data_IF_905685962916
#
_entry.id   IF_905685962916
#
_cell.length_a   1.000
_cell.length_b   1.000
_cell.length_c   1.000
_cell.angle_alpha   90.00
_cell.angle_beta   90.00
_cell.angle_gamma   90.00
#
_symmetry.space_group_name_H-M   'P 1'
#
loop_
_entity.id
_entity.type
_entity.pdbx_description
1 polymer ?
#
# COMPACT_ATOMS: atom_id res chain seq x y z
N UNK A 1 18.88 -6.80 7.21
CA UNK A 1 18.49 -8.03 6.65
C UNK A 1 17.32 -7.32 5.40
N UNK A 2 18.15 -7.57 4.98
CA UNK A 2 17.09 -6.78 3.25
C UNK A 2 16.24 -7.90 3.00
N UNK A 3 16.44 -9.26 2.92
CA UNK A 3 15.14 -10.30 2.55
C UNK A 3 14.07 -10.69 3.56
N UNK A 4 14.81 -9.98 4.88
CA UNK A 4 14.00 -9.92 6.31
C UNK A 4 13.63 -11.71 6.12
N UNK A 5 14.91 -12.66 5.89
CA UNK A 5 14.73 -14.06 7.00
C UNK A 5 16.43 -13.95 7.87
N UNK A 6 16.56 -12.82 8.58
CA UNK A 6 17.83 -12.82 9.59
C UNK A 6 17.21 -14.04 11.06
N UNK A 7 16.04 -14.39 11.01
CA UNK A 7 15.55 -14.80 12.07
C UNK A 7 15.81 -16.74 12.07
N UNK A 8 15.15 -16.58 10.46
CA UNK A 8 15.70 -18.45 9.75
C UNK A 8 17.04 -18.67 9.65
N UNK A 9 17.88 -17.65 9.31
CA UNK A 9 19.25 -17.91 9.55
C UNK A 9 20.02 -18.30 10.74
N UNK A 10 19.03 -17.34 11.51
CA UNK A 10 19.90 -17.64 13.19
C UNK A 10 19.42 -18.88 13.03
N UNK A 11 18.42 -19.74 12.97
CA UNK A 11 17.76 -21.05 13.32
C UNK A 11 18.97 -22.03 12.62
N UNK A 12 18.68 -21.87 11.67
CA UNK A 12 19.49 -23.04 10.36
C UNK A 12 21.03 -22.84 11.34
N UNK A 13 21.36 -22.02 11.34
CA UNK A 13 22.57 -21.72 11.92
C UNK A 13 22.77 -22.39 13.25
N UNK A 14 22.36 -22.24 14.52
CA UNK A 14 22.33 -22.78 15.54
C UNK A 14 21.60 -24.21 15.24
N UNK A 15 20.85 -24.88 14.26
CA UNK A 15 20.66 -26.70 14.29
C UNK A 15 22.50 -27.39 13.47
N UNK A 16 22.92 -26.46 12.68
CA UNK A 16 23.80 -26.94 12.10
C UNK A 16 25.46 -27.09 12.96
N UNK A 17 25.37 -26.12 14.20
CA UNK A 17 26.34 -26.11 15.08
C UNK A 17 27.51 -25.16 14.39
N UNK A 18 27.35 -24.62 13.49
CA UNK A 18 28.49 -23.67 12.70
C UNK A 18 29.11 -22.45 13.40
N UNK A 19 30.46 -22.10 13.09
CA UNK A 19 30.94 -21.46 13.79
C UNK A 19 31.07 -20.27 13.66
N UNK A 20 30.56 -18.95 13.24
CA UNK A 20 30.24 -17.85 12.57
C UNK A 20 30.73 -16.75 13.24
N UNK A 21 31.23 -15.56 13.13
CA UNK A 21 31.58 -14.46 13.58
C UNK A 21 30.23 -14.31 14.68
N UNK A 22 30.67 -13.82 15.89
CA UNK A 22 30.27 -13.80 17.08
C UNK A 22 29.50 -12.53 16.92
N UNK A 23 29.85 -11.34 16.17
CA UNK A 23 28.99 -9.99 16.02
C UNK A 23 27.60 -10.29 15.12
N UNK A 24 28.02 -11.30 14.05
CA UNK A 24 26.72 -11.79 13.02
C UNK A 24 25.67 -12.54 13.65
N UNK A 25 26.32 -13.68 14.91
CA UNK A 25 25.53 -14.37 15.44
C UNK A 25 24.31 -13.63 16.60
N UNK A 26 24.93 -12.64 17.12
CA UNK A 26 23.80 -11.37 17.97
C UNK A 26 23.26 -10.86 17.02
N UNK A 27 23.52 -10.30 15.91
CA UNK A 27 22.58 -9.52 15.02
C UNK A 27 21.54 -10.29 14.47
N UNK A 28 21.35 -11.71 14.38
CA UNK A 28 20.46 -12.51 14.06
C UNK A 28 19.66 -12.93 15.22
N UNK A 29 20.20 -13.10 16.30
CA UNK A 29 19.91 -13.48 17.78
C UNK A 29 18.79 -12.46 18.20
N UNK A 30 19.18 -10.97 17.93
CA UNK A 30 18.23 -9.50 18.10
C UNK A 30 16.99 -9.94 17.00
N UNK A 31 17.27 -10.07 15.69
CA UNK A 31 16.06 -10.01 14.75
C UNK A 31 15.52 -11.33 15.44
N UNK A 32 15.26 -12.75 16.20
CA UNK A 32 14.57 -13.98 16.31
C UNK A 32 14.19 -13.41 17.31
N UNK A 33 14.59 -12.48 18.36
CA UNK A 33 14.59 -12.07 19.60
C UNK A 33 12.95 -10.91 19.28
N UNK A 34 13.19 -10.20 18.32
CA UNK A 34 12.41 -9.44 17.97
C UNK A 34 11.07 -10.04 17.38
N UNK A 35 11.38 -11.38 16.31
CA UNK A 35 10.34 -12.04 16.37
C UNK A 35 9.40 -12.90 17.36
N UNK A 36 9.93 -13.29 18.21
CA UNK A 36 9.47 -13.81 19.65
C UNK A 36 8.48 -13.05 19.74
N UNK A 37 9.20 -11.50 20.54
CA UNK A 37 8.36 -11.08 21.16
C UNK A 37 7.02 -10.38 20.10
N UNK A 38 6.92 -10.40 18.84
CA UNK A 38 5.74 -9.60 17.97
C UNK A 38 4.85 -10.95 17.86
N UNK A 39 5.45 -12.09 17.79
CA UNK A 39 4.55 -13.15 17.91
C UNK A 39 3.74 -13.36 19.13
N UNK A 40 3.92 -12.79 20.78
CA UNK A 40 3.08 -12.93 22.00
C UNK A 40 2.38 -11.76 22.00
N UNK A 41 2.29 -10.44 20.72
CA UNK A 41 1.47 -9.73 21.21
C UNK A 41 0.60 -9.18 19.62
N UNK A 42 0.85 -9.83 18.43
CA UNK A 42 -0.19 -9.93 17.20
C UNK A 42 -1.52 -10.18 17.40
N UNK A 43 -1.61 -11.50 17.89
CA UNK A 43 -2.96 -11.77 17.86
C UNK A 43 -3.63 -11.37 19.04
N UNK A 44 -3.32 -10.95 20.31
CA UNK A 44 -3.62 -9.57 20.94
C UNK A 44 -3.70 -8.58 20.14
N UNK A 45 -3.31 -7.96 19.78
CA UNK A 45 -3.37 -6.49 18.95
C UNK A 45 -4.28 -6.65 17.66
N UNK A 46 -4.26 -7.56 17.21
CA UNK A 46 -4.83 -8.08 16.16
C UNK A 46 -6.94 -8.06 16.14
N UNK A 47 -6.66 -8.66 17.47
CA UNK A 47 -8.06 -8.62 18.12
C UNK A 47 -8.63 -7.83 18.42
N UNK A 48 -7.84 -6.95 19.47
CA UNK A 48 -8.08 -5.35 20.03
C UNK A 48 -8.96 -4.90 19.29
N UNK A 49 -7.88 -4.58 17.72
CA UNK A 49 -8.09 -3.49 17.06
C UNK A 49 -9.61 -3.70 16.18
N UNK A 50 -9.07 -5.21 15.53
CA UNK A 50 -10.95 -5.54 14.68
C UNK A 50 -11.93 -5.45 15.76
N UNK A 51 -12.24 -6.13 17.26
CA UNK A 51 -13.35 -5.66 18.16
C UNK A 51 -13.88 -4.59 18.31
N UNK A 52 -12.74 -3.69 18.44
CA UNK A 52 -12.87 -2.39 18.91
C UNK A 52 -13.71 -1.42 17.03
N UNK A 53 -13.21 -1.65 15.81
CA UNK A 53 -13.02 -1.31 15.12
C UNK A 53 -15.53 -1.92 14.48
N UNK A 54 -15.17 -3.64 14.83
CA UNK A 54 -16.77 -4.30 14.97
C UNK A 54 -17.50 -2.84 15.71
N UNK A 55 -17.03 -3.27 17.04
CA UNK A 55 -17.96 -2.01 18.14
C UNK A 55 -18.04 -0.86 17.63
N UNK A 56 -17.37 -0.15 16.46
CA UNK A 56 -17.65 0.77 16.33
C UNK A 56 -18.69 0.55 14.81
N UNK A 57 -19.05 -0.01 14.40
CA UNK A 57 -19.95 -0.11 13.40
C UNK A 57 -19.41 -0.03 12.38
N UNK A 58 -17.64 -0.46 12.08
CA UNK A 58 -16.98 -0.11 11.31
C UNK A 58 -16.36 -0.99 10.06
N UNK A 59 -16.95 -0.94 8.77
CA UNK A 59 -16.43 -1.78 7.74
C UNK A 59 -15.31 -1.86 7.33
N UNK A 60 -14.75 -3.10 7.73
CA UNK A 60 -13.05 -3.00 7.23
C UNK A 60 -12.69 -4.85 6.53
N UNK A 61 -12.39 -4.73 5.74
CA UNK A 61 -11.25 -6.40 5.07
C UNK A 61 -10.14 -6.11 5.43
N UNK A 62 -9.90 -7.41 6.03
CA UNK A 62 -8.60 -7.59 6.20
C UNK A 62 -7.90 -8.44 5.19
N UNK A 63 -6.68 -7.14 4.35
CA UNK A 63 -6.17 -7.82 4.02
C UNK A 63 -5.37 -8.65 3.80
N UNK A 64 -4.45 -8.82 4.98
CA UNK A 64 -3.17 -9.32 5.27
C UNK A 64 -3.84 -9.45 7.43
N UNK A 65 -3.66 -10.61 7.66
CA UNK A 65 -3.55 -10.74 8.76
C UNK A 65 -2.60 -11.28 10.06
N UNK A 66 -2.24 -11.19 10.51
CA UNK A 66 -1.17 -11.74 11.63
C UNK A 66 -1.31 -13.16 11.45
N UNK A 67 -2.30 -13.97 11.16
CA UNK A 67 -2.64 -15.32 11.48
C UNK A 67 -1.90 -16.16 9.84
N UNK A 68 -1.46 -15.87 9.70
CA UNK A 68 -0.40 -16.06 8.02
C UNK A 68 0.47 -16.77 8.98
N UNK A 69 1.52 -16.20 10.38
CA UNK A 69 2.26 -16.99 11.18
C UNK A 69 1.65 -18.13 11.77
N UNK A 70 0.07 -18.91 11.98
CA UNK A 70 -0.07 -19.85 12.22
C UNK A 70 -0.13 -20.90 11.30
N UNK A 71 0.31 -20.68 9.97
CA UNK A 71 0.76 -21.30 8.92
C UNK A 71 2.10 -22.07 9.11
N UNK A 72 3.01 -21.28 9.79
CA UNK A 72 4.31 -21.31 9.92
C UNK A 72 4.29 -23.01 10.68
N UNK A 73 5.22 -23.79 10.62
CA UNK A 73 5.33 -25.04 11.57
C UNK A 73 6.06 -24.60 12.83
N UNK A 74 7.34 -23.42 12.32
CA UNK A 74 7.75 -22.62 13.60
C UNK A 74 7.65 -21.52 13.52
N UNK A 75 6.83 -21.31 14.29
CA UNK A 75 6.03 -19.61 14.58
C UNK A 75 7.02 -18.31 14.43
N UNK A 76 8.24 -18.62 15.12
CA UNK A 76 9.20 -17.59 14.90
C UNK A 76 10.14 -17.37 14.24
N UNK A 77 9.59 -18.49 12.97
CA UNK A 77 10.56 -18.13 11.46
C UNK A 77 9.54 -17.34 10.65
N UNK A 78 8.54 -17.06 11.21
CA UNK A 78 7.33 -15.69 10.49
C UNK A 78 8.14 -14.26 10.68
N UNK A 79 7.70 -13.59 9.27
CA UNK A 79 8.54 -12.32 9.55
C UNK A 79 7.25 -11.77 10.58
N UNK A 80 7.59 -10.50 10.92
CA UNK A 80 6.55 -9.26 11.04
C UNK A 80 5.97 -8.72 10.03
N UNK A 81 4.56 -8.77 10.38
CA UNK A 81 4.08 -8.61 9.32
C UNK A 81 2.85 -7.37 10.02
N UNK A 82 2.67 -5.90 9.12
CA UNK A 82 1.57 -5.30 9.82
C UNK A 82 0.49 -6.02 9.39
N UNK A 83 -0.92 -5.41 10.29
CA UNK A 83 -2.34 -6.04 9.90
C UNK A 83 -2.63 -5.42 8.53
N UNK A 84 -3.14 -5.45 7.97
CA UNK A 84 -3.38 -4.99 6.70
C UNK A 84 -4.89 -4.47 6.24
N UNK A 85 -5.74 -3.70 6.89
CA UNK A 85 -6.81 -3.34 6.74
C UNK A 85 -7.04 -2.30 5.46
N UNK A 86 -8.74 -3.12 4.83
CA UNK A 86 -8.88 -2.01 3.69
C UNK A 86 -10.18 -1.19 4.09
N UNK A 87 -10.39 -0.24 4.04
CA UNK A 87 -11.89 0.81 4.54
C UNK A 87 -12.10 1.93 3.32
N UNK A 88 -13.59 1.85 3.41
CA UNK A 88 -13.71 2.78 2.32
C UNK A 88 -13.58 4.11 2.91
N UNK A 89 -13.89 5.40 1.73
CA UNK A 89 -13.39 6.57 2.43
C UNK A 89 -13.88 7.06 3.77
N UNK A 90 -15.30 6.58 4.04
CA UNK A 90 -16.12 7.06 5.26
C UNK A 90 -15.24 6.54 6.54
N UNK A 91 -15.62 5.29 6.51
CA UNK A 91 -14.65 4.78 7.28
C UNK A 91 -13.55 4.59 7.66
N UNK A 92 -12.75 4.87 6.76
CA UNK A 92 -10.99 5.08 7.19
C UNK A 92 -10.95 6.02 7.89
N UNK A 93 -11.46 7.77 7.87
CA UNK A 93 -11.27 8.69 8.84
C UNK A 93 -12.23 7.94 10.61
N UNK A 94 -12.80 7.22 10.56
CA UNK A 94 -13.27 6.80 11.76
C UNK A 94 -12.62 5.77 12.38
N UNK A 95 -11.78 4.81 11.44
CA UNK A 95 -10.93 3.64 11.99
C UNK A 95 -9.69 4.27 12.24
N UNK A 96 -9.00 6.00 11.87
CA UNK A 96 -7.87 5.98 12.31
C UNK A 96 -8.12 6.75 13.70
N UNK A 97 -8.97 7.28 13.94
CA UNK A 97 -9.79 7.90 14.78
C UNK A 97 -9.53 6.98 15.98
N UNK A 98 -10.07 5.95 15.81
CA UNK A 98 -9.94 4.82 16.89
C UNK A 98 -8.51 4.11 17.33
N UNK A 99 -7.81 4.09 15.89
CA UNK A 99 -6.45 3.24 16.09
C UNK A 99 -5.67 4.53 17.45
N UNK A 100 -5.81 5.82 16.75
CA UNK A 100 -4.82 6.89 17.27
C UNK A 100 -5.41 6.54 19.21
N UNK A 101 -6.85 6.89 19.79
CA UNK A 101 -7.31 6.24 20.35
C UNK A 101 -6.61 5.17 21.57
N UNK A 102 -6.15 4.20 20.85
CA UNK A 102 -5.44 2.98 21.32
C UNK A 102 -3.98 2.98 21.15
N UNK A 103 -3.75 4.77 20.77
CA UNK A 103 -2.30 4.79 20.86
C UNK A 103 -0.88 4.57 19.88
N UNK A 104 -2.14 4.13 18.61
CA UNK A 104 -0.73 3.78 17.26
C UNK A 104 -0.96 5.41 16.68
N UNK A 105 0.25 5.80 16.53
CA UNK A 105 0.95 6.88 15.28
C UNK A 105 1.44 6.56 14.16
N UNK A 106 0.58 7.51 13.17
CA UNK A 106 1.15 7.34 11.71
C UNK A 106 2.91 7.41 12.03
N UNK A 107 3.30 6.40 11.00
CA UNK A 107 4.28 6.63 10.89
C UNK A 107 5.10 6.91 9.52
N UNK A 108 4.34 6.38 8.63
CA UNK A 108 4.38 6.76 6.97
C UNK A 108 3.01 6.73 6.12
N UNK A 109 3.35 7.43 5.88
CA UNK A 109 2.03 7.83 4.24
C UNK A 109 2.31 7.14 3.16
N UNK A 110 1.39 5.96 2.61
CA UNK A 110 1.53 5.50 1.65
C UNK A 110 1.08 6.37 0.54
N UNK A 111 1.72 7.69 -0.15
CA UNK A 111 0.94 8.79 -1.67
C UNK A 111 -0.19 7.98 -2.08
N UNK A 112 -1.51 8.09 -1.74
CA UNK A 112 -2.82 8.22 -2.29
C UNK A 112 -3.19 6.58 -1.91
N UNK A 113 -2.85 5.92 -0.87
CA UNK A 113 -3.54 4.72 -0.72
C UNK A 113 -3.95 4.83 0.64
N UNK A 114 -3.04 5.09 1.82
CA UNK A 114 -3.56 5.25 2.99
C UNK A 114 -1.80 5.18 4.00
N UNK A 115 -1.84 4.65 5.44
CA UNK A 115 -1.21 5.10 5.94
C UNK A 115 -0.49 3.75 6.84
N UNK A 116 0.91 3.72 7.28
CA UNK A 116 1.35 2.93 8.30
C UNK A 116 1.70 3.57 9.40
N UNK A 117 0.70 2.83 10.67
CA UNK A 117 0.83 3.27 11.84
C UNK A 117 1.40 2.32 12.94
N UNK A 118 1.82 2.71 13.76
CA UNK A 118 2.68 2.12 15.02
C UNK A 118 2.13 2.11 16.38
N UNK A 119 2.49 1.25 17.17
CA UNK A 119 2.13 1.61 18.58
C UNK A 119 3.63 1.56 19.07
N UNK A 120 3.79 1.56 20.22
CA UNK A 120 5.20 1.75 21.10
C UNK A 120 5.29 -0.11 21.83
N UNK A 121 3.89 -0.50 21.55
CA UNK A 121 4.64 -2.60 21.73
C UNK A 121 5.30 -2.78 20.55
N UNK A 122 5.45 -2.18 19.35
CA UNK A 122 5.67 -2.69 18.23
C UNK A 122 5.07 -3.34 17.22
N UNK A 123 3.59 -3.14 17.40
CA UNK A 123 2.45 -3.80 16.62
C UNK A 123 2.20 -3.06 15.46
N UNK A 124 1.92 -3.12 14.33
CA UNK A 124 1.88 -2.31 13.13
C UNK A 124 0.54 -2.52 12.44
N UNK A 125 0.23 -1.67 11.69
CA UNK A 125 -0.79 -1.53 11.25
C UNK A 125 -0.82 -0.92 9.95
N UNK A 126 -1.34 -1.41 8.53
CA UNK A 126 -1.47 -0.79 7.47
C UNK A 126 -2.97 -0.18 7.30
N UNK A 127 -3.40 0.85 7.15
CA UNK A 127 -4.77 1.24 6.81
C UNK A 127 -5.04 1.96 5.15
N UNK A 128 -5.76 1.11 4.73
CA UNK A 128 -5.62 1.93 3.87
C UNK A 128 -7.38 2.25 2.84
N UNK A 129 -7.33 3.05 1.99
CA UNK A 129 -8.51 3.45 1.69
C UNK A 129 -8.43 3.26 0.07
N UNK A 130 -7.48 3.34 -0.41
CA UNK A 130 -7.69 2.68 -1.58
C UNK A 130 -6.30 1.50 -1.91
N UNK A 131 -6.80 0.58 -3.22
CA UNK A 131 -6.03 -0.96 -2.82
C UNK A 131 -4.15 -0.49 -3.63
N UNK A 132 -3.77 -1.04 -2.27
CA UNK A 132 -2.09 -0.30 -2.79
C UNK A 132 -1.51 -1.36 -3.99
N UNK A 133 -2.28 -0.90 -5.34
CA UNK A 133 -1.36 -1.73 -6.35
C UNK A 133 -1.29 -0.66 -7.14
N UNK A 134 -0.15 -0.08 -7.76
CA UNK A 134 0.28 0.58 -8.94
C UNK A 134 -0.20 0.54 -10.06
N UNK A 135 -0.93 -0.51 -10.01
CA UNK A 135 -1.48 -0.75 -11.67
C UNK A 135 -3.53 -0.79 -11.49
N UNK A 136 -4.02 0.19 -12.30
CA UNK A 136 -5.44 0.29 -11.94
C UNK A 136 -5.92 -1.11 -12.56
N UNK A 137 -5.37 -2.09 -13.08
CA UNK A 137 -6.16 -3.19 -13.59
C UNK A 137 -5.81 -4.00 -12.50
N UNK A 138 -4.71 -4.23 -11.33
CA UNK A 138 -4.87 -4.96 -10.55
C UNK A 138 -6.07 -3.98 -9.60
N UNK A 139 -6.44 -2.98 -9.40
CA UNK A 139 -6.95 -1.98 -8.66
C UNK A 139 -8.03 -2.46 -8.89
N UNK A 140 -8.41 -2.73 -9.83
CA UNK A 140 -10.13 -3.12 -10.59
C UNK A 140 -10.49 -4.54 -10.00
N UNK A 141 -9.52 -5.43 -10.14
CA UNK A 141 -9.72 -6.74 -10.40
C UNK A 141 -9.48 -7.23 -8.63
N UNK A 142 -8.81 -6.23 -8.24
CA UNK A 142 -8.92 -6.22 -6.65
C UNK A 142 -10.01 -5.72 -5.84
N UNK A 143 -10.78 -4.83 -6.23
CA UNK A 143 -12.20 -4.40 -6.05
C UNK A 143 -13.25 -5.25 -6.10
N UNK A 144 -12.74 -5.96 -7.53
CA UNK A 144 -13.86 -7.42 -7.64
C UNK A 144 -13.73 -8.34 -6.67
N UNK A 145 -12.75 -8.44 -6.01
CA UNK A 145 -12.38 -9.56 -4.90
C UNK A 145 -13.35 -9.14 -3.81
N UNK A 146 -12.58 -7.70 -3.27
CA UNK A 146 -13.06 -7.20 -2.27
C UNK A 146 -14.74 -7.47 -2.12
N UNK A 147 -15.51 -7.01 -3.07
CA UNK A 147 -17.30 -7.67 -3.23
C UNK A 147 -17.18 -8.63 -2.39
N UNK A 148 -16.78 -9.75 -3.03
CA UNK A 148 -16.85 -11.21 -2.42
C UNK A 148 -16.36 -11.65 -0.77
N UNK A 149 -15.97 -10.96 -0.40
CA UNK A 149 -15.10 -10.62 0.78
C UNK A 149 -16.09 -11.17 2.01
N UNK A 150 -16.23 -12.43 2.65
CA UNK A 150 -17.14 -12.86 3.68
C UNK A 150 -16.42 -12.09 5.15
N UNK A 151 -17.97 -11.87 5.70
CA UNK A 151 -17.86 -11.62 7.28
C UNK A 151 -17.33 -12.84 7.79
N UNK A 152 -16.10 -12.44 8.61
CA UNK A 152 -15.80 -13.37 9.78
C UNK A 152 -16.68 -13.65 10.76
N UNK A 153 -16.83 -15.13 11.49
CA UNK A 153 -17.67 -15.43 11.89
C UNK A 153 -18.12 -15.05 13.24
N UNK A 154 -16.63 -14.39 14.17
CA UNK A 154 -16.50 -13.42 15.03
C UNK A 154 -17.36 -12.32 15.43
N UNK A 155 -17.39 -11.74 14.30
CA UNK A 155 -17.53 -10.16 14.16
C UNK A 155 -18.99 -9.85 13.06
N UNK A 156 -19.38 -8.64 12.99
CA UNK A 156 -20.15 -8.11 12.59
C UNK A 156 -19.89 -7.41 10.56
N UNK A 157 -19.03 -6.38 11.51
CA UNK A 157 -18.26 -5.60 10.23
C UNK A 157 -17.29 -5.77 9.74
N UNK A 158 -15.99 -6.69 10.04
CA UNK A 158 -14.93 -7.34 9.21
C UNK A 158 -14.87 -8.42 8.85
N UNK A 159 -14.80 -8.13 7.46
CA UNK A 159 -14.29 -8.91 6.63
C UNK A 159 -13.20 -9.74 6.07
N UNK A 160 -12.96 -10.93 5.40
CA UNK A 160 -11.90 -11.48 4.93
C UNK A 160 -12.09 -11.73 3.66
N UNK A 161 -10.87 -12.06 2.80
CA UNK A 161 -11.22 -12.92 1.43
C UNK A 161 -11.19 -14.30 1.61
N UNK A 162 -11.75 -15.02 0.67
CA UNK A 162 -11.84 -16.03 0.91
C UNK A 162 -10.10 -16.81 0.58
N UNK A 163 -9.78 -17.96 0.58
CA UNK A 163 -8.28 -18.37 0.70
C UNK A 163 -7.47 -18.19 -0.32
N UNK A 164 -8.18 -18.21 -1.86
CA UNK A 164 -8.35 -18.19 -3.33
C UNK A 164 -8.02 -16.71 -3.29
N UNK A 165 -8.59 -15.85 -2.82
CA UNK A 165 -8.38 -14.75 -3.13
C UNK A 165 -7.38 -14.17 -2.22
N UNK A 166 -7.08 -14.64 -1.31
CA UNK A 166 -5.78 -13.77 -0.30
C UNK A 166 -4.68 -15.06 -0.99
N UNK A 167 -5.31 -15.79 -1.76
CA UNK A 167 -3.59 -16.45 -2.29
C UNK A 167 -3.22 -15.53 -3.39
N UNK A 168 -4.26 -14.95 -4.36
CA UNK A 168 -4.19 -14.18 -5.55
C UNK A 168 -3.12 -12.88 -4.92
N UNK A 169 -4.30 -12.44 -3.85
CA UNK A 169 -3.63 -10.78 -3.25
C UNK A 169 -2.18 -11.16 -3.47
N UNK A 170 -1.37 -12.07 -2.75
CA UNK A 170 -0.36 -12.29 -2.80
C UNK A 170 0.46 -12.33 -3.62
N UNK A 171 0.13 -13.54 -4.86
CA UNK A 171 0.58 -13.46 -6.02
C UNK A 171 0.76 -12.54 -7.35
N UNK A 172 -0.01 -11.34 -7.02
CA UNK A 172 0.22 -10.33 -7.58
C UNK A 172 0.55 -9.08 -6.63
N UNK A 173 0.87 -9.19 -5.43
CA UNK A 173 1.93 -8.64 -4.75
C UNK A 173 3.18 -8.57 -4.85
N UNK A 174 3.47 -9.99 -5.24
CA UNK A 174 4.71 -10.77 -5.72
C UNK A 174 5.53 -10.58 -7.11
N UNK A 175 4.45 -10.56 -7.69
CA UNK A 175 4.68 -9.79 -8.91
C UNK A 175 4.89 -8.78 -9.71
N UNK A 176 4.14 -7.92 -8.89
CA UNK A 176 4.54 -6.40 -8.70
C UNK A 176 6.16 -5.82 -8.29
N UNK A 177 6.06 -6.39 -7.18
CA UNK A 177 7.64 -6.41 -6.30
C UNK A 177 8.86 -7.20 -7.15
N UNK A 178 8.56 -7.70 -7.81
CA UNK A 178 9.32 -9.20 -8.69
C UNK A 178 9.85 -7.81 -10.32
N UNK A 179 8.66 -6.82 -10.64
CA UNK A 179 9.26 -6.29 -12.09
C UNK A 179 9.74 -5.34 -11.40
N UNK A 180 9.56 -4.25 -9.57
CA UNK A 180 10.18 -3.56 -9.42
C UNK A 180 11.52 -3.68 -8.71
N UNK A 181 12.26 -4.70 -8.58
CA UNK A 181 13.00 -5.44 -7.84
C UNK A 181 13.47 -5.05 -6.72
N UNK A 182 12.15 -5.53 -6.17
CA UNK A 182 11.95 -5.04 -4.55
C UNK A 182 11.27 -6.39 -3.92
N UNK A 183 11.01 -7.60 -4.65
CA UNK A 183 10.71 -8.90 -4.20
C UNK A 183 11.59 -9.68 -3.49
N UNK A 184 11.04 -10.08 -2.41
CA UNK A 184 11.98 -10.55 -0.98
C UNK A 184 11.90 -12.12 -0.79
N UNK A 185 13.27 -12.96 -0.52
CA UNK A 185 13.12 -14.37 -0.60
C UNK A 185 12.35 -14.60 0.53
N UNK A 186 11.65 -13.84 1.05
CA UNK A 186 10.60 -14.07 2.63
C UNK A 186 9.04 -14.11 1.72
N UNK A 187 8.95 -13.08 0.96
CA UNK A 187 7.70 -13.21 0.08
C UNK A 187 7.45 -14.83 -0.97
N UNK A 188 8.61 -15.36 -1.28
CA UNK A 188 8.31 -16.64 -2.05
C UNK A 188 8.51 -17.96 -0.81
N UNK A 189 8.74 -17.46 0.33
CA UNK A 189 8.80 -18.08 1.41
C UNK A 189 7.41 -18.24 2.16
N UNK A 190 6.59 -16.92 2.11
CA UNK A 190 5.38 -16.82 2.93
C UNK A 190 4.33 -17.76 1.60
N UNK A 191 5.00 -17.72 0.20
CA UNK A 191 3.85 -17.98 -1.08
C UNK A 191 3.72 -19.75 -0.61
N UNK A 192 5.26 -20.22 -0.67
CA UNK A 192 5.12 -21.63 -0.34
C UNK A 192 4.12 -22.11 0.95
N UNK A 193 4.49 -21.23 2.19
CA UNK A 193 3.63 -22.18 3.40
C UNK A 193 2.42 -21.83 2.87
N UNK A 194 1.78 -20.68 2.42
CA UNK A 194 0.10 -20.67 1.92
C UNK A 194 0.07 -21.74 1.23
N UNK A 195 0.71 -21.70 0.12
CA UNK A 195 0.16 -23.01 -0.58
C UNK A 195 0.27 -24.19 -0.37
N UNK A 196 1.46 -24.54 0.33
CA UNK A 196 0.93 -25.94 1.53
C UNK A 196 0.41 -26.42 2.29
N UNK A 197 -0.25 -25.04 2.90
CA UNK A 197 -1.42 -25.15 3.86
C UNK A 197 -2.70 -25.38 3.01
N UNK A 198 -2.96 -24.39 2.14
CA UNK A 198 -4.11 -24.29 1.46
C UNK A 198 -4.21 -25.71 0.47
N UNK A 199 -3.31 -26.01 -0.55
CA UNK A 199 -3.31 -26.47 -1.61
C UNK A 199 -4.60 -27.69 -1.69
N UNK A 200 -4.75 -28.15 -0.75
CA UNK A 200 -6.25 -28.95 -0.71
C UNK A 200 -7.97 -28.29 -0.75
N UNK A 201 -7.43 -27.02 -0.89
CA UNK A 201 -8.76 -26.28 -0.82
C UNK A 201 -8.95 -25.11 -2.02
N UNK A 202 -7.73 -25.04 -2.29
CA UNK A 202 -7.61 -24.54 -3.38
C UNK A 202 -7.91 -24.58 -4.97
N UNK A 203 -9.28 -24.01 -5.18
CA UNK A 203 -9.70 -23.90 -6.81
C UNK A 203 -8.21 -24.12 -7.75
N UNK A 204 -7.72 -24.42 -8.06
CA UNK A 204 -6.42 -23.90 -9.49
C UNK A 204 -7.39 -23.90 -10.31
N UNK A 205 -7.98 -23.87 -11.11
CA UNK A 205 -8.84 -23.44 -12.25
C UNK A 205 -9.38 -22.10 -11.86
N UNK A 206 -9.89 -21.43 -10.82
CA UNK A 206 -10.10 -20.70 -9.95
C UNK A 206 -9.10 -19.34 -10.52
N UNK A 207 -7.90 -19.70 -9.84
CA UNK A 207 -6.80 -19.16 -9.62
C UNK A 207 -6.10 -18.56 -10.92
N UNK A 208 -6.01 -20.08 -11.88
CA UNK A 208 -5.62 -19.54 -13.03
C UNK A 208 -6.08 -18.50 -13.98
N UNK A 209 -7.39 -18.65 -13.64
CA UNK A 209 -8.37 -17.99 -14.69
C UNK A 209 -8.29 -16.55 -14.39
N UNK A 210 -8.00 -16.22 -12.86
CA UNK A 210 -8.01 -14.56 -11.81
C UNK A 210 -6.41 -14.43 -12.17
N UNK A 211 -5.66 -15.26 -12.35
CA UNK A 211 -4.00 -15.05 -12.64
C UNK A 211 -3.71 -14.25 -14.16
N UNK A 212 -5.02 -15.49 -14.89
CA UNK A 212 -4.80 -14.48 -16.59
C UNK A 212 -5.79 -13.34 -16.85
N UNK A 213 -6.81 -12.91 -15.74
CA UNK A 213 -7.56 -11.59 -15.86
C UNK A 213 -6.88 -10.66 -15.03
N UNK A 214 -5.03 -10.80 -14.44
CA UNK A 214 -4.35 -10.05 -14.04
C UNK A 214 -3.21 -10.14 -15.51
N UNK A 215 -3.31 -10.83 -16.08
CA UNK A 215 -1.98 -11.06 -17.05
C UNK A 215 -0.94 -11.19 -16.25
N UNK A 216 -0.88 -12.21 -15.63
CA UNK A 216 0.40 -12.33 -15.00
C UNK A 216 0.59 -14.20 -14.54
N UNK A 217 -0.33 -14.80 -15.45
CA UNK A 217 -0.49 -16.02 -15.37
C UNK A 217 0.91 -17.09 -15.00
N UNK A 218 1.54 -16.77 -16.13
CA UNK A 218 2.42 -17.16 -16.26
C UNK A 218 4.13 -16.87 -15.29
N UNK A 219 4.26 -15.60 -14.81
CA UNK A 219 5.18 -14.98 -13.63
C UNK A 219 4.66 -15.18 -12.71
N UNK A 220 3.23 -15.30 -12.10
CA UNK A 220 2.79 -16.05 -11.03
C UNK A 220 3.10 -17.63 -11.00
N UNK A 221 3.01 -18.18 -11.95
CA UNK A 221 3.03 -19.99 -12.02
C UNK A 221 4.82 -20.09 -11.92
N UNK A 222 5.70 -19.19 -11.88
CA UNK A 222 7.04 -19.11 -12.04
C UNK A 222 7.27 -18.89 -10.79
N UNK A 223 6.23 -18.12 -10.15
CA UNK A 223 7.04 -17.39 -8.67
C UNK A 223 6.48 -18.82 -8.09
N UNK A 224 5.04 -19.60 -8.27
CA UNK A 224 5.11 -20.48 -6.93
C UNK A 224 5.71 -21.77 -7.82
N UNK A 225 6.30 -22.05 -8.49
CA UNK A 225 7.46 -23.14 -9.07
C UNK A 225 8.21 -22.97 -8.06
N UNK A 226 9.16 -21.94 -8.56
CA UNK A 226 10.40 -21.47 -7.75
C UNK A 226 10.21 -21.23 -5.91
N UNK A 227 9.21 -20.91 -5.52
CA UNK A 227 9.23 -21.48 -4.01
C UNK A 227 8.91 -22.15 -3.65
N UNK A 228 8.38 -23.14 -4.32
CA UNK A 228 8.25 -24.47 -3.84
C UNK A 228 9.48 -25.27 -4.35
N UNK A 229 10.34 -24.92 -5.02
CA UNK A 229 11.81 -25.47 -5.86
C UNK A 229 12.67 -25.08 -4.49
N UNK A 230 12.31 -23.86 -3.81
CA UNK A 230 13.47 -23.41 -2.44
C UNK A 230 12.90 -24.20 -1.51
N UNK A 231 11.72 -24.03 -0.88
CA UNK A 231 11.42 -24.05 0.02
C UNK A 231 10.85 -25.96 0.26
N UNK A 232 10.62 -26.64 -0.76
CA UNK A 232 9.46 -27.76 -0.78
C UNK A 232 10.39 -28.91 -1.00
N UNK A 233 9.96 -30.21 -0.85
CA UNK A 233 10.35 -31.49 -1.30
C UNK A 233 10.04 -31.65 -2.65
N UNK A 234 11.00 -32.35 -3.68
CA UNK A 234 11.00 -32.44 -4.93
C UNK A 234 9.76 -33.49 -5.29
N UNK A 235 8.94 -33.76 -4.53
CA UNK A 235 7.27 -34.70 -4.82
C UNK A 235 6.26 -33.36 -4.73
N UNK A 236 6.25 -32.47 -4.55
CA UNK A 236 5.21 -31.16 -4.40
C UNK A 236 5.07 -30.73 -5.93
N UNK A 237 4.45 -30.81 -6.80
CA UNK A 237 3.64 -30.55 -7.84
C UNK A 237 2.62 -29.49 -7.72
N UNK A 238 2.96 -28.54 -8.49
CA UNK A 238 2.61 -27.13 -8.46
C UNK A 238 2.17 -26.78 -10.05
N UNK A 239 1.13 -25.96 -9.51
CA UNK A 239 0.78 -25.59 -10.76
C UNK A 239 1.00 -26.09 -12.17
N UNK A 240 0.96 -27.51 -12.47
CA UNK A 240 1.32 -27.85 -13.48
C UNK A 240 2.95 -28.71 -13.43
N UNK A 241 3.62 -29.39 -14.70
CA UNK A 241 5.04 -30.11 -14.09
C UNK A 241 6.05 -28.74 -14.36
N UNK A 242 6.85 -29.11 -12.74
CA UNK A 242 8.17 -28.67 -12.82
C UNK A 242 8.98 -28.11 -14.15
N UNK A 243 9.44 -27.81 -14.67
CA UNK A 243 9.89 -27.59 -16.18
C UNK A 243 11.47 -28.77 -16.07
N UNK A 244 11.40 -29.63 -17.21
CA UNK A 244 12.94 -30.41 -16.90
C UNK A 244 14.25 -29.94 -16.60
N UNK A 245 14.22 -28.23 -17.18
CA UNK A 245 15.32 -27.69 -17.30
C UNK A 245 15.48 -26.59 -16.44
N UNK A 246 15.51 -27.08 -15.14
CA UNK A 246 15.64 -25.51 -14.21
C UNK A 246 16.42 -24.02 -14.89
N UNK A 247 17.26 -23.87 -15.97
CA UNK A 247 17.70 -22.79 -15.97
C UNK A 247 16.90 -21.97 -16.50
N UNK A 248 15.70 -22.07 -16.61
CA UNK A 248 14.23 -21.49 -16.42
C UNK A 248 14.21 -20.50 -15.67
N UNK A 249 14.56 -20.87 -14.08
CA UNK A 249 14.21 -19.72 -13.43
C UNK A 249 15.83 -19.02 -13.00
N UNK A 250 17.53 -19.05 -13.47
CA UNK A 250 17.96 -18.25 -13.72
C UNK A 250 18.09 -17.33 -13.16
N UNK A 251 17.14 -16.73 -14.33
CA UNK A 251 17.07 -15.15 -14.77
C UNK A 251 15.96 -14.39 -13.52
N UNK A 252 14.72 -15.48 -13.13
CA UNK A 252 14.45 -14.70 -11.77
C UNK A 252 15.05 -14.86 -11.01
N UNK A 253 15.91 -15.75 -10.41
CA UNK A 253 16.83 -15.95 -9.37
C UNK A 253 17.70 -14.87 -9.48
N UNK A 254 18.81 -14.51 -10.74
CA UNK A 254 19.64 -13.72 -10.60
C UNK A 254 19.16 -12.45 -10.48
N UNK A 255 17.89 -12.38 -11.35
CA UNK A 255 17.10 -10.77 -10.64
C UNK A 255 17.10 -10.65 -9.22
N UNK A 256 16.17 -11.07 -8.96
CA UNK A 256 15.83 -11.12 -6.91
C UNK A 256 17.12 -11.04 -6.23
N UNK A 257 18.14 -12.10 -6.44
CA UNK A 257 19.69 -12.20 -5.22
C UNK A 257 19.90 -10.68 -6.03
N UNK A 258 20.18 -9.98 -7.10
CA UNK A 258 20.79 -8.60 -7.41
C UNK A 258 20.30 -7.08 -7.63
N UNK A 259 18.95 -7.88 -7.63
CA UNK A 259 17.78 -6.44 -7.11
C UNK A 259 18.09 -5.88 -8.32
N UNK A 260 17.74 -6.62 -9.55
CA UNK A 260 17.77 -6.22 -11.06
C UNK A 260 19.06 -5.66 -11.49
N UNK A 261 20.53 -5.97 -10.74
CA UNK A 261 21.66 -5.16 -11.01
C UNK A 261 22.66 -6.21 -12.40
N UNK A 262 22.56 -7.49 -12.43
CA UNK A 262 23.11 -8.11 -13.09
C UNK A 262 22.14 -8.68 -14.27
N UNK A 263 21.09 -9.02 -14.14
CA UNK A 263 20.15 -9.59 -15.34
C UNK A 263 19.17 -8.43 -15.68
N UNK A 264 18.86 -8.70 -17.07
CA UNK A 264 17.82 -7.87 -17.90
C UNK A 264 16.85 -9.10 -17.62
N UNK A 265 15.22 -8.32 -17.45
CA UNK A 265 14.04 -8.39 -18.34
C UNK A 265 13.79 -9.22 -19.50
N UNK A 266 13.60 -10.45 -19.35
CA UNK A 266 13.72 -11.62 -20.56
C UNK A 266 11.83 -12.12 -20.87
N UNK A 267 11.34 -12.15 -19.33
CA UNK A 267 9.98 -12.58 -19.50
C UNK A 267 9.21 -11.48 -19.91
N UNK A 268 8.52 -11.80 -20.77
CA UNK A 268 7.22 -11.12 -21.60
C UNK A 268 6.33 -10.74 -20.68
N UNK A 269 5.75 -11.33 -19.69
CA UNK A 269 5.02 -10.64 -18.97
C UNK A 269 5.24 -9.97 -17.61
N UNK A 270 6.57 -9.88 -17.18
CA UNK A 270 7.06 -9.59 -16.41
C UNK A 270 7.08 -8.02 -16.98
N UNK A 271 7.71 -7.88 -18.25
CA UNK A 271 8.01 -6.77 -19.31
C UNK A 271 6.75 -5.88 -19.50
N UNK A 272 5.62 -6.33 -19.82
CA UNK A 272 4.82 -5.64 -19.80
C UNK A 272 4.39 -5.22 -18.83
N UNK A 273 4.30 -6.00 -17.26
CA UNK A 273 3.65 -5.60 -16.48
C UNK A 273 4.34 -4.36 -15.76
N UNK A 274 5.89 -4.46 -15.57
CA UNK A 274 6.74 -3.19 -15.53
C UNK A 274 6.49 -1.60 -16.40
N UNK A 275 6.18 -1.96 -17.77
CA UNK A 275 5.53 -0.99 -18.88
C UNK A 275 4.38 -0.09 -18.26
N UNK A 276 3.58 -1.07 -17.35
CA UNK A 276 2.54 -0.36 -17.08
C UNK A 276 2.25 0.04 -15.48
N UNK A 277 3.10 -0.20 -15.06
CA UNK A 277 3.68 0.75 -13.84
C UNK A 277 4.35 1.53 -14.02
N UNK A 278 5.17 1.99 -14.83
CA UNK A 278 6.04 2.99 -15.26
C UNK A 278 5.18 4.00 -16.12
N UNK A 279 3.84 3.23 -16.97
CA UNK A 279 3.36 3.86 -17.41
C UNK A 279 2.21 5.07 -16.79
N UNK A 280 1.61 4.07 -15.37
CA UNK A 280 0.86 4.90 -14.88
C UNK A 280 1.51 5.84 -13.76
N UNK A 281 2.88 5.88 -13.24
CA UNK A 281 3.88 6.46 -12.53
C UNK A 281 3.82 7.92 -13.16
N UNK A 282 4.06 7.88 -14.67
CA UNK A 282 4.57 9.16 -15.36
C UNK A 282 2.76 9.51 -15.57
N UNK A 283 2.00 9.00 -15.93
CA UNK A 283 0.42 9.90 -15.62
C UNK A 283 0.30 10.60 -14.23
N UNK A 284 0.51 9.66 -12.95
CA UNK A 284 0.18 10.19 -11.29
C UNK A 284 1.64 11.61 -11.78
N UNK A 285 2.50 11.65 -12.11
CA UNK A 285 3.79 12.94 -12.28
C UNK A 285 3.21 14.03 -12.60
N UNK A 286 2.78 13.63 -14.28
CA UNK A 286 1.73 14.69 -15.04
C UNK A 286 0.45 15.38 -14.04
N UNK A 287 -0.08 13.98 -13.18
CA UNK A 287 -1.60 15.06 -12.81
C UNK A 287 -0.88 15.77 -11.73
N UNK A 288 -0.07 15.40 -10.99
CA UNK A 288 0.55 16.03 -9.30
C UNK A 288 1.44 17.30 -10.18
N UNK A 289 2.20 17.67 -11.58
CA UNK A 289 2.36 18.60 -11.95
C UNK A 289 0.95 19.58 -12.47
N UNK A 290 0.30 19.84 -13.37
CA UNK A 290 -0.54 19.89 -13.54
C UNK A 290 -1.53 20.86 -12.35
N UNK A 291 -2.02 19.59 -10.79
CA UNK A 291 -2.51 20.20 -9.70
C UNK A 291 -1.22 21.52 -9.17
N UNK A 292 -0.13 21.37 -9.35
CA UNK A 292 0.60 22.23 -8.76
C UNK A 292 0.76 23.45 -9.55
N UNK A 293 0.42 23.21 -11.18
CA UNK A 293 0.62 24.15 -11.91
C UNK A 293 -1.02 25.52 -11.84
N UNK A 294 -2.26 24.87 -11.52
CA UNK A 294 -3.62 24.97 -11.31
C UNK A 294 -3.38 25.69 -9.75
N UNK A 295 -2.76 24.67 -8.90
CA UNK A 295 -2.56 25.61 -7.26
C UNK A 295 -2.10 27.27 -7.15
N UNK A 296 -0.98 27.14 -8.12
CA UNK A 296 0.37 28.63 -8.56
C UNK A 296 -0.94 29.79 -9.19
N UNK A 297 -1.87 28.88 -10.29
CA UNK A 297 -2.45 30.10 -11.33
C UNK A 297 -3.71 30.57 -10.17
N UNK A 298 -4.63 29.63 -9.22
CA UNK A 298 -5.44 30.04 -8.14
C UNK A 298 -4.91 30.63 -7.31
N UNK A 299 -4.32 30.57 -7.08
CA UNK A 299 -2.96 31.59 -5.99
C UNK A 299 -2.67 33.06 -6.50
N UNK A 300 -2.65 33.30 -7.95
CA UNK A 300 -2.15 34.36 -8.69
C UNK A 300 -3.14 35.16 -9.21
N UNK A 301 -4.00 34.36 -9.03
CA UNK A 301 -5.72 35.03 -9.76
C UNK A 301 -6.05 35.46 -8.45
N UNK A 302 -6.13 34.78 -6.83
CA UNK A 302 -6.81 35.38 -5.64
C UNK A 302 -5.80 36.98 -5.48
N UNK A 303 -4.45 36.72 -5.67
CA UNK A 303 -3.09 37.99 -5.60
C UNK A 303 -3.85 38.99 -6.70
N UNK A 304 -4.44 38.77 -8.12
CA UNK A 304 -4.75 39.52 -8.79
C UNK A 304 -5.92 40.72 -8.43
N UNK A 305 -6.92 39.55 -8.02
CA UNK A 305 -8.15 39.78 -7.61
C UNK A 305 -8.58 40.60 -6.35
N UNK A 306 -7.10 40.31 -5.11
CA UNK A 306 -7.15 41.04 -4.47
C UNK A 306 -6.88 42.52 -4.51
N UNK A 307 -5.89 42.69 -5.42
CA UNK A 307 -5.01 43.69 -5.59
C UNK A 307 -6.57 44.71 -6.80
N UNK A 308 -6.71 44.30 -7.69
CA UNK A 308 -8.02 44.79 -8.08
C UNK A 308 -9.49 45.33 -7.45
N UNK A 309 -9.64 44.54 -6.47
CA UNK A 309 -11.00 44.70 -5.38
C UNK A 309 -9.84 46.37 -4.68
N UNK A 310 -8.91 46.66 -4.54
CA UNK A 310 -8.23 47.50 -3.79
C UNK A 310 -8.33 48.79 -4.89
N UNK A 311 -8.63 48.86 -6.38
CA UNK A 311 -8.81 49.79 -7.40
C UNK A 311 -10.14 50.06 -7.29
N UNK A 312 -11.08 48.81 -7.17
CA UNK A 312 -11.90 48.66 -7.49
C UNK A 312 -13.16 48.11 -6.20
N UNK A 313 -13.56 48.79 -5.32
CA UNK A 313 -14.05 48.27 -4.35
C UNK A 313 -15.49 47.85 -4.70
N UNK A 314 -16.24 47.20 -3.86
CA UNK A 314 -17.09 46.20 -3.67
C UNK A 314 -17.94 47.70 -3.92
N UNK A 315 -19.35 46.95 -4.60
CA UNK A 315 -20.67 48.50 -4.43
C UNK A 315 -21.20 48.90 -3.03
N UNK A 316 -21.32 48.16 -2.54
CA UNK A 316 -21.62 48.34 -0.70
C UNK A 316 -20.68 48.96 -0.35
N UNK A 317 -19.35 49.10 -0.51
CA UNK A 317 -18.62 49.75 0.15
C UNK A 317 -18.21 51.43 -0.24
N UNK A 318 -18.92 51.52 -2.14
CA UNK A 318 -18.65 52.68 -2.33
C UNK A 318 -19.89 53.19 -2.23
N UNK A 319 -20.99 52.49 -1.77
CA UNK A 319 -22.28 53.23 -1.23
C UNK A 319 -22.22 53.82 0.13
N UNK A 320 -21.24 53.43 0.69
CA UNK A 320 -20.69 54.07 2.10
C UNK A 320 -19.82 54.95 2.17
N UNK A 321 -19.64 55.58 0.97
CA UNK A 321 -18.60 56.47 0.72
C UNK A 321 -19.74 57.85 0.23
N UNK A 322 -20.71 57.26 -1.41
CA UNK A 322 -21.00 57.96 -2.14
C UNK A 322 -22.68 57.28 -2.34
N UNK A 323 -23.45 57.84 -1.12
CA UNK A 323 -24.82 57.60 -0.78
C UNK A 323 -25.97 57.57 -2.35
N UNK A 324 -24.93 58.80 -3.09
CA UNK A 324 -25.79 58.73 -4.29
C UNK A 324 -25.69 57.74 -5.21
N UNK A 325 -24.60 56.75 -5.01
CA UNK A 325 -24.70 55.45 -5.93
C UNK A 325 -26.54 54.52 -5.16
N UNK A 326 -26.70 54.70 -4.44
CA UNK A 326 -27.81 54.13 -3.94
C UNK A 326 -29.37 54.13 -4.62
N UNK A 327 -29.16 55.27 -5.11
CA UNK A 327 -30.18 55.99 -6.52
C UNK A 327 -29.78 55.79 -7.54
N UNK A 328 -28.38 55.98 -7.87
CA UNK A 328 -27.74 56.00 -9.66
C UNK A 328 -26.89 54.49 -9.52
N UNK A 329 -27.33 53.62 -9.41
CA UNK A 329 -25.76 52.59 -10.08
C UNK A 329 -25.19 52.99 -10.99
N UNK A 330 -25.40 53.13 -12.18
CA UNK A 330 -24.15 53.48 -13.05
C UNK A 330 -23.30 54.61 -12.76
N UNK A 331 -23.65 55.49 -11.97
CA UNK A 331 -22.04 56.45 -11.96
C UNK A 331 -21.11 55.93 -10.78
N UNK A 332 -21.46 54.43 -10.77
CA UNK A 332 -20.36 53.90 -10.28
C UNK A 332 -18.83 53.76 -10.35
N UNK A 333 -18.36 53.62 -11.93
CA UNK A 333 -17.36 53.64 -12.33
C UNK A 333 -16.67 55.13 -12.15
N UNK A 334 -17.79 55.89 -12.21
CA UNK A 334 -17.58 57.19 -12.32
C UNK A 334 -16.58 57.83 -10.56
N UNK A 335 -17.09 57.18 -9.46
CA UNK A 335 -16.55 57.17 -8.34
C UNK A 335 -15.40 56.52 -7.76
N UNK A 336 -15.35 55.05 -8.58
CA UNK A 336 -14.08 55.25 -8.77
C UNK A 336 -12.93 55.56 -8.83
N UNK A 337 -12.66 56.14 -9.98
CA UNK A 337 -12.11 56.95 -10.29
C UNK A 337 -11.81 58.32 -9.48
N UNK A 338 -13.00 58.82 -9.53
CA UNK A 338 -13.01 60.32 -8.07
C UNK A 338 -11.56 59.92 -6.96
N UNK A 339 -12.44 58.25 -6.10
CA UNK A 339 -11.64 58.05 -5.46
C UNK A 339 -10.14 57.82 -5.44
N UNK A 340 -10.06 57.09 -6.49
CA UNK A 340 -8.35 56.80 -6.36
C UNK A 340 -7.83 58.04 -6.41
N UNK A 341 -8.37 59.18 -7.74
CA UNK A 341 -7.49 60.59 -7.76
C UNK A 341 -7.37 61.40 -6.49
N UNK A 342 -8.77 61.45 -5.49
CA UNK A 342 -8.29 61.58 -4.37
C UNK A 342 -7.75 60.89 -3.18
N UNK A 343 -7.15 59.61 -3.59
CA UNK A 343 -6.20 58.43 -2.61
C UNK A 343 -4.93 58.92 -3.39
N UNK A 344 -4.75 59.24 -4.37
CA UNK A 344 -3.40 60.05 -4.92
C UNK A 344 -2.93 61.34 -4.55
N UNK A 345 -3.94 62.35 -4.90
CA UNK A 345 -3.68 63.65 -4.37
C UNK A 345 -3.49 63.58 -2.39
N UNK A 346 -4.08 62.58 -1.86
CA UNK A 346 -4.29 62.80 -0.53
C UNK A 346 -2.72 62.20 -0.20
N UNK A 347 -1.70 61.06 -0.88
CA UNK A 347 -0.70 61.14 -0.70
C UNK A 347 0.39 61.63 -1.00
N UNK A 348 0.52 62.92 -1.75
CA UNK A 348 1.14 63.92 -2.29
C UNK A 348 0.99 65.59 -0.78
N UNK A 349 0.34 65.22 0.07
CA UNK A 349 -0.11 65.82 1.18
C UNK A 349 0.79 65.51 2.16
#
# INVERSE_FOLDING_TARGET
DYHRIANIIYLGVLGNGERGPARWKNRFFERYQEALRFGDICAHAENEILTLLDMGGISCTVLESCGIRDLYHIHEIAANSPLRLYLDSESYSLAKGYLVDLGYETDRFYDGFGEHMKRVSGFEVDIYYKIPFPVRLFEKQMLYLLEHAQVRSTYQYVRTLPVEDQFLFRLAEAACHYVTDELLIRELLDIYIIYQAWQAQLNQEYIMKKLSDFHIDELAGKLVQISCMWFGTKKDAVFGLLPEDMGVFDVLENRMLSRGAIMKETDTQAACLLQLIQKEQDRERHRKKLERVRKKAKECWQRFTRRLSWIFPEYKYMCAIYPVLEKIPFLLPFCWIRRDIRLLLGMFR
#
